data_IF_911416981630
#
_entry.id   IF_911416981630
#
_cell.length_a   1.000
_cell.length_b   1.000
_cell.length_c   1.000
_cell.angle_alpha   90.00
_cell.angle_beta   90.00
_cell.angle_gamma   90.00
#
_symmetry.space_group_name_H-M   'P 1'
#
loop_
_entity.id
_entity.type
_entity.pdbx_description
1 polymer ?
#
# COMPACT_ATOMS: atom_id res chain seq x y z
N UNK A 1 -41.03 -36.77 57.95
CA UNK A 1 -41.41 -37.55 58.89
C UNK A 1 -43.17 -37.97 58.18
N UNK A 2 -43.51 -38.65 57.33
CA UNK A 2 -44.46 -39.49 57.36
C UNK A 2 -44.18 -41.18 56.95
N UNK A 3 -43.38 -41.27 56.64
CA UNK A 3 -42.77 -42.97 56.44
C UNK A 3 -42.36 -43.80 57.40
N UNK A 4 -42.43 -43.37 58.85
CA UNK A 4 -42.39 -44.23 60.13
C UNK A 4 -43.43 -44.74 60.68
N UNK A 5 -44.56 -44.44 60.07
CA UNK A 5 -45.54 -45.43 60.90
C UNK A 5 -46.58 -46.23 60.00
N UNK A 6 -45.99 -46.96 58.99
CA UNK A 6 -46.67 -48.17 58.68
C UNK A 6 -45.84 -49.49 59.16
N UNK A 7 -44.86 -49.45 59.78
CA UNK A 7 -43.68 -50.80 59.97
C UNK A 7 -44.37 -50.65 61.90
N UNK A 8 -45.25 -50.79 62.08
CA UNK A 8 -46.10 -51.39 63.28
C UNK A 8 -47.25 -52.09 63.88
N UNK A 9 -47.40 -52.63 62.39
CA UNK A 9 -48.56 -53.89 62.52
C UNK A 9 -48.46 -55.26 61.53
N UNK A 10 -46.84 -55.59 61.22
CA UNK A 10 -47.31 -57.16 60.59
C UNK A 10 -46.15 -58.02 61.70
N UNK A 11 -46.87 -59.69 61.91
CA UNK A 11 -46.02 -60.32 62.37
C UNK A 11 -45.07 -60.49 62.48
N UNK A 12 -43.83 -61.22 62.84
CA UNK A 12 -42.72 -61.55 62.38
C UNK A 12 -42.33 -62.32 60.65
N UNK A 13 -41.92 -61.43 59.71
CA UNK A 13 -42.52 -61.65 58.50
C UNK A 13 -41.54 -63.06 58.61
N UNK A 14 -41.71 -64.20 57.36
CA UNK A 14 -41.94 -65.42 56.82
C UNK A 14 -40.04 -65.46 56.75
N UNK A 15 -39.78 -66.29 56.10
CA UNK A 15 -37.80 -66.16 56.16
C UNK A 15 -37.81 -65.72 54.60
N UNK A 16 -39.22 -66.00 53.57
CA UNK A 16 -38.91 -65.26 52.22
C UNK A 16 -39.62 -64.07 52.02
N UNK A 17 -40.41 -63.66 53.10
CA UNK A 17 -39.95 -61.92 53.27
C UNK A 17 -39.19 -61.38 53.59
N UNK A 18 -38.75 -61.71 54.46
CA UNK A 18 -37.27 -61.14 54.90
C UNK A 18 -35.91 -61.35 53.73
N UNK A 19 -36.34 -62.60 52.92
CA UNK A 19 -35.35 -62.41 52.12
C UNK A 19 -35.53 -61.34 50.95
N UNK A 20 -37.08 -61.50 50.38
CA UNK A 20 -37.57 -60.39 49.12
C UNK A 20 -37.26 -59.10 50.01
N UNK A 21 -37.12 -58.54 51.24
CA UNK A 21 -37.11 -57.17 51.61
C UNK A 21 -35.02 -56.97 51.35
N UNK A 22 -34.74 -58.02 51.71
CA UNK A 22 -33.17 -57.90 51.51
C UNK A 22 -32.69 -57.83 50.47
N UNK A 23 -33.43 -58.78 49.20
CA UNK A 23 -32.99 -58.49 48.00
C UNK A 23 -33.24 -56.83 47.46
N UNK A 24 -34.56 -56.44 47.77
CA UNK A 24 -34.66 -55.14 47.40
C UNK A 24 -34.04 -54.27 48.25
N UNK A 25 -33.68 -54.31 49.17
CA UNK A 25 -32.72 -53.24 49.82
C UNK A 25 -31.20 -53.23 49.55
N UNK A 26 -30.60 -54.62 48.98
CA UNK A 26 -29.52 -54.85 48.14
C UNK A 26 -29.86 -54.26 46.81
N UNK A 27 -30.83 -54.16 46.10
CA UNK A 27 -30.73 -53.72 44.66
C UNK A 27 -30.65 -52.54 44.45
N UNK A 28 -31.11 -51.28 45.64
CA UNK A 28 -31.46 -50.26 46.14
C UNK A 28 -29.87 -49.51 46.29
N UNK A 29 -29.07 -50.37 46.93
CA UNK A 29 -27.65 -49.97 47.53
C UNK A 29 -26.87 -49.83 46.34
N UNK A 30 -26.85 -51.07 45.81
CA UNK A 30 -26.26 -51.08 44.37
C UNK A 30 -26.90 -50.43 43.34
N UNK A 31 -27.62 -49.37 43.11
CA UNK A 31 -28.16 -48.64 42.20
C UNK A 31 -27.79 -47.62 42.52
N UNK A 32 -27.62 -47.14 44.00
CA UNK A 32 -27.75 -45.86 44.52
C UNK A 32 -25.88 -45.59 44.17
N UNK A 33 -25.52 -46.25 44.78
CA UNK A 33 -23.67 -46.68 44.33
C UNK A 33 -23.17 -46.44 42.56
N UNK A 34 -24.15 -47.07 41.97
CA UNK A 34 -23.46 -46.54 40.44
C UNK A 34 -24.13 -45.11 40.08
N UNK A 35 -25.28 -44.50 40.72
CA UNK A 35 -25.91 -43.07 41.01
C UNK A 35 -24.50 -42.47 41.42
N UNK A 36 -24.42 -42.42 42.33
CA UNK A 36 -23.59 -42.05 43.48
C UNK A 36 -22.01 -41.32 42.48
N UNK A 37 -21.32 -42.75 42.01
CA UNK A 37 -20.17 -42.86 41.17
C UNK A 37 -20.30 -42.44 39.14
N UNK A 38 -21.71 -42.61 38.80
CA UNK A 38 -21.81 -41.51 38.04
C UNK A 38 -22.14 -40.32 37.93
N UNK A 39 -22.75 -39.97 39.29
CA UNK A 39 -22.46 -38.03 39.38
C UNK A 39 -21.14 -37.45 39.45
N UNK A 40 -20.33 -38.50 40.68
CA UNK A 40 -19.30 -38.24 40.44
C UNK A 40 -17.98 -38.02 39.06
N UNK A 41 -18.64 -38.67 38.36
CA UNK A 41 -17.79 -38.59 36.57
C UNK A 41 -17.88 -37.61 36.10
N UNK A 42 -19.77 -37.04 35.93
CA UNK A 42 -19.64 -35.73 35.57
C UNK A 42 -19.98 -34.72 35.98
N UNK A 43 -19.40 -34.45 37.51
CA UNK A 43 -18.97 -33.04 38.20
C UNK A 43 -17.64 -33.02 37.84
N UNK A 44 -16.55 -34.22 37.32
CA UNK A 44 -15.36 -33.95 37.16
C UNK A 44 -15.32 -32.95 35.64
N UNK A 45 -16.06 -34.11 35.05
CA UNK A 45 -16.38 -33.22 33.68
C UNK A 45 -16.52 -32.02 33.35
N UNK A 46 -17.94 -31.62 34.79
CA UNK A 46 -18.34 -30.41 34.86
C UNK A 46 -17.11 -29.29 35.47
N UNK A 47 -16.15 -30.22 36.14
CA UNK A 47 -14.91 -29.07 36.52
C UNK A 47 -14.02 -29.03 35.46
N UNK A 48 -13.63 -29.72 34.77
CA UNK A 48 -12.62 -29.34 33.25
C UNK A 48 -13.14 -28.37 32.27
N UNK A 49 -14.68 -28.88 31.94
CA UNK A 49 -15.31 -27.73 31.67
C UNK A 49 -15.24 -26.55 32.11
N UNK A 50 -15.51 -25.91 33.35
CA UNK A 50 -15.55 -25.06 34.23
C UNK A 50 -13.73 -24.10 34.24
N UNK A 51 -12.67 -25.43 34.04
CA UNK A 51 -11.55 -24.85 33.53
C UNK A 51 -11.44 -23.69 32.70
N UNK A 52 -11.37 -24.82 31.45
CA UNK A 52 -11.57 -24.50 30.19
C UNK A 52 -12.75 -23.24 29.88
N UNK A 53 -13.88 -22.86 30.22
CA UNK A 53 -14.48 -21.67 30.07
C UNK A 53 -14.12 -20.62 30.77
N UNK A 54 -12.78 -21.01 32.12
CA UNK A 54 -12.20 -20.04 32.82
C UNK A 54 -11.21 -19.36 32.16
N UNK A 55 -9.97 -20.05 31.09
CA UNK A 55 -9.22 -19.61 30.27
C UNK A 55 -9.93 -18.92 28.89
N UNK A 56 -10.92 -19.16 28.24
CA UNK A 56 -11.64 -18.60 27.17
C UNK A 56 -11.90 -16.89 27.50
N UNK A 57 -12.75 -17.38 28.70
CA UNK A 57 -13.13 -15.96 29.42
C UNK A 57 -11.85 -14.82 29.73
N UNK A 58 -10.89 -15.45 30.15
CA UNK A 58 -8.99 -14.60 30.51
C UNK A 58 -8.65 -14.57 29.03
N UNK A 59 -8.24 -14.96 28.06
CA UNK A 59 -7.96 -14.84 27.13
C UNK A 59 -8.67 -13.92 26.31
N UNK A 60 -10.07 -13.92 25.95
CA UNK A 60 -10.88 -12.40 25.49
C UNK A 60 -10.96 -11.58 26.14
N UNK A 61 -10.53 -11.68 28.12
CA UNK A 61 -11.00 -10.05 28.59
C UNK A 61 -9.27 -9.72 27.46
N UNK A 62 -7.85 -10.00 27.47
CA UNK A 62 -6.95 -9.32 27.17
C UNK A 62 -6.65 -9.60 25.76
N UNK A 63 -7.24 -10.12 24.91
CA UNK A 63 -7.77 -9.85 23.30
C UNK A 63 -8.59 -8.76 23.18
N UNK A 64 -9.56 -8.41 23.80
CA UNK A 64 -10.33 -7.43 23.75
C UNK A 64 -9.91 -5.97 24.29
N UNK A 65 -8.72 -6.18 24.85
CA UNK A 65 -7.78 -4.84 26.03
C UNK A 65 -6.87 -4.42 24.30
N UNK A 66 -6.52 -5.42 24.01
CA UNK A 66 -5.71 -5.58 23.05
C UNK A 66 -6.24 -4.52 21.83
N UNK A 67 -7.18 -4.97 21.86
CA UNK A 67 -7.73 -4.54 20.76
C UNK A 67 -8.21 -3.35 20.77
N UNK A 68 -8.37 -2.70 21.79
CA UNK A 68 -8.91 -1.17 22.53
C UNK A 68 -7.82 -0.60 22.51
N UNK A 69 -6.76 -1.10 22.65
CA UNK A 69 -5.54 -0.15 22.04
C UNK A 69 -4.56 0.43 21.22
N UNK A 70 -5.15 -0.69 20.10
CA UNK A 70 -4.66 -0.85 18.59
C UNK A 70 -5.82 -0.03 18.19
N UNK A 71 -7.14 0.09 18.70
CA UNK A 71 -8.40 1.10 17.72
C UNK A 71 -8.18 2.63 18.38
N UNK A 72 -7.40 2.86 19.52
CA UNK A 72 -7.31 4.48 20.24
C UNK A 72 -5.81 4.69 19.76
N UNK A 73 -4.94 4.24 19.05
CA UNK A 73 -3.36 4.35 18.28
C UNK A 73 -4.42 4.52 16.79
N UNK A 74 -5.10 3.66 16.40
CA UNK A 74 -5.51 3.77 15.26
C UNK A 74 -6.23 5.55 15.21
N UNK A 75 -6.87 5.93 16.25
CA UNK A 75 -7.45 7.17 15.70
C UNK A 75 -6.39 8.50 16.05
N UNK A 76 -5.34 8.11 16.73
CA UNK A 76 -4.21 9.25 17.03
C UNK A 76 -3.73 8.93 15.26
N UNK A 77 -3.66 8.11 14.69
CA UNK A 77 -3.29 8.24 13.37
C UNK A 77 -4.04 8.72 12.52
N UNK A 78 -5.41 8.61 12.63
CA UNK A 78 -6.02 9.30 11.58
C UNK A 78 -6.31 10.35 11.97
N UNK A 79 -6.23 10.80 13.49
CA UNK A 79 -6.08 12.55 13.39
C UNK A 79 -4.59 13.43 12.60
N UNK A 80 -3.57 12.23 12.86
CA UNK A 80 -2.70 13.35 12.07
C UNK A 80 -3.02 12.92 10.40
N UNK A 81 -3.46 11.92 10.11
CA UNK A 81 -3.27 11.95 8.82
C UNK A 81 -4.16 13.16 8.19
N UNK A 82 -5.43 13.21 9.01
CA UNK A 82 -6.35 14.85 8.67
C UNK A 82 -5.73 16.40 8.71
N UNK A 83 -4.61 15.90 9.96
CA UNK A 83 -3.50 17.26 8.85
C UNK A 83 -2.50 17.31 8.58
N UNK A 84 -2.08 15.99 8.22
CA UNK A 84 -1.22 16.17 6.71
C UNK A 84 -2.10 16.57 5.05
N UNK A 85 -3.50 16.09 5.19
CA UNK A 85 -4.82 16.54 4.37
C UNK A 85 -4.77 17.56 4.03
N UNK A 86 -5.11 18.86 5.52
CA UNK A 86 -5.42 19.91 5.68
C UNK A 86 -3.96 20.76 4.89
N UNK A 87 -2.85 20.60 5.46
CA UNK A 87 -1.25 20.99 4.32
C UNK A 87 -1.30 20.82 2.94
N UNK A 88 -1.96 19.32 2.56
CA UNK A 88 -1.96 18.84 1.47
C UNK A 88 -2.93 20.16 0.78
N UNK A 89 -4.50 19.79 0.92
CA UNK A 89 -5.00 21.26 0.55
C UNK A 89 -4.41 23.08 0.34
N UNK A 90 -4.01 23.02 1.58
CA UNK A 90 -3.29 24.54 1.23
C UNK A 90 -2.56 24.39 0.16
N UNK A 91 -1.43 23.65 0.17
CA UNK A 91 -0.71 23.59 -1.16
C UNK A 91 -0.83 23.63 -1.80
N UNK A 92 -2.23 22.95 -2.41
CA UNK A 92 -2.80 22.72 -3.78
C UNK A 92 -3.42 24.07 -3.90
N UNK A 93 -3.99 24.61 -3.14
CA UNK A 93 -4.38 26.04 -3.51
C UNK A 93 -3.44 26.90 -3.50
N UNK A 94 -2.26 26.88 -2.97
CA UNK A 94 -1.17 27.96 -2.92
C UNK A 94 -0.92 27.78 -5.04
N UNK A 95 -0.71 26.46 -5.00
CA UNK A 95 -0.48 25.92 -6.79
C UNK A 95 -1.40 26.57 -7.55
N UNK A 96 -2.45 26.58 -7.21
CA UNK A 96 -3.67 27.10 -7.85
C UNK A 96 -3.58 28.79 -8.23
N UNK A 97 -3.32 29.40 -7.12
CA UNK A 97 -3.15 30.73 -7.10
C UNK A 97 -1.79 31.09 -7.82
N UNK A 98 -0.86 30.01 -7.67
CA UNK A 98 0.35 30.64 -8.25
C UNK A 98 0.15 30.63 -10.16
N UNK A 99 -0.42 29.45 -10.53
CA UNK A 99 -1.16 29.05 -11.49
C UNK A 99 -1.67 30.31 -12.13
N UNK A 100 -2.75 30.73 -11.35
CA UNK A 100 -3.19 31.96 -12.10
C UNK A 100 -2.06 33.15 -12.42
N UNK A 101 -1.17 33.74 -11.44
CA UNK A 101 -0.29 34.51 -11.59
C UNK A 101 0.44 34.46 -12.63
N UNK A 102 1.14 33.31 -12.38
CA UNK A 102 1.85 32.95 -13.91
C UNK A 102 0.84 32.91 -15.04
N UNK A 103 -0.10 32.73 -15.51
CA UNK A 103 -1.31 33.08 -16.73
C UNK A 103 -1.15 34.30 -16.50
N UNK A 104 -1.26 35.41 -15.98
CA UNK A 104 -1.60 36.68 -15.81
C UNK A 104 0.07 37.32 -16.65
N UNK A 105 1.19 36.99 -15.78
CA UNK A 105 2.72 37.51 -16.21
C UNK A 105 3.15 36.94 -17.69
N UNK A 106 2.44 35.81 -17.94
CA UNK A 106 2.63 35.28 -19.65
C UNK A 106 2.10 35.87 -20.32
N UNK A 107 0.96 36.50 -20.33
CA UNK A 107 -0.29 37.47 -21.18
C UNK A 107 0.65 38.72 -21.01
N UNK A 108 1.22 39.39 -19.73
CA UNK A 108 1.84 40.44 -20.19
C UNK A 108 2.76 40.17 -21.23
N UNK A 109 4.09 39.23 -21.09
CA UNK A 109 4.92 38.81 -21.69
C UNK A 109 4.64 38.80 -23.23
N UNK A 110 3.45 38.02 -23.34
CA UNK A 110 3.13 38.23 -24.88
C UNK A 110 3.12 39.39 -25.61
N UNK A 111 2.08 40.20 -24.72
CA UNK A 111 2.07 41.69 -25.13
C UNK A 111 3.43 42.41 -25.60
N UNK A 112 4.50 42.12 -24.66
CA UNK A 112 5.34 43.28 -24.89
C UNK A 112 6.33 42.47 -25.69
N UNK A 113 6.12 40.96 -26.22
CA UNK A 113 6.68 40.42 -27.16
C UNK A 113 6.33 41.12 -28.63
N UNK A 114 4.84 41.14 -28.21
CA UNK A 114 4.45 41.88 -29.74
C UNK A 114 4.89 43.08 -29.71
N UNK A 115 4.90 43.64 -29.11
CA UNK A 115 5.20 45.03 -29.14
C UNK A 115 7.07 45.32 -29.75
N UNK A 116 7.79 44.59 -28.99
CA UNK A 116 9.22 44.23 -29.81
C UNK A 116 8.95 43.81 -31.19
N UNK A 117 8.55 42.72 -31.42
CA UNK A 117 8.25 42.70 -32.83
C UNK A 117 7.77 43.80 -33.70
N UNK A 118 6.75 44.70 -33.48
CA UNK A 118 6.53 45.84 -34.38
C UNK A 118 7.32 46.36 -34.47
N UNK A 119 8.30 47.13 -33.35
CA UNK A 119 9.08 47.65 -33.05
C UNK A 119 10.26 47.36 -34.38
N UNK A 120 11.21 45.90 -34.54
CA UNK A 120 11.48 45.51 -34.69
C UNK A 120 11.29 45.14 -36.68
N UNK A 121 10.18 45.20 -36.79
CA UNK A 121 9.31 45.74 -38.08
C UNK A 121 9.59 46.92 -38.46
N UNK A 122 9.28 48.10 -37.69
CA UNK A 122 9.51 49.60 -38.68
C UNK A 122 11.09 49.55 -38.50
N UNK A 123 11.83 49.27 -37.36
CA UNK A 123 13.42 49.40 -37.67
C UNK A 123 14.06 48.51 -39.12
N UNK A 124 13.36 47.84 -39.04
CA UNK A 124 13.27 46.62 -40.77
C UNK A 124 13.37 47.78 -41.63
N UNK A 125 11.88 48.52 -41.78
CA UNK A 125 11.66 48.96 -43.02
C UNK A 125 13.01 50.46 -42.84
N UNK A 126 13.34 50.85 -41.88
CA UNK A 126 14.64 52.23 -42.33
C UNK A 126 15.26 51.70 -42.49
N UNK A 127 15.91 50.35 -41.96
CA UNK A 127 17.10 50.03 -42.66
C UNK A 127 17.35 49.53 -43.97
N UNK A 128 15.51 48.80 -44.58
CA UNK A 128 15.47 48.88 -45.83
C UNK A 128 15.50 50.33 -46.65
N UNK A 129 15.31 51.40 -46.38
CA UNK A 129 14.65 52.72 -46.70
C UNK A 129 16.78 53.58 -46.77
N UNK A 130 17.59 53.37 -45.84
CA UNK A 130 18.84 53.67 -45.74
C UNK A 130 19.22 53.02 -46.43
N UNK A 131 19.55 51.00 -47.21
CA UNK A 131 19.79 51.01 -48.03
C UNK A 131 19.58 51.39 -49.62
N UNK A 132 18.49 52.03 -49.27
CA UNK A 132 18.41 52.14 -50.88
C UNK A 132 18.55 53.82 -51.49
N UNK A 133 18.75 54.64 -50.17
CA UNK A 133 19.48 55.93 -49.90
C UNK A 133 20.64 55.91 -50.52
N UNK A 134 21.44 54.71 -49.37
CA UNK A 134 22.89 54.35 -49.85
C UNK A 134 23.36 54.18 -51.25
N UNK A 135 22.80 53.19 -52.42
CA UNK A 135 22.11 53.23 -54.05
C UNK A 135 22.09 54.42 -54.40
N UNK A 136 21.13 55.33 -53.96
CA UNK A 136 21.23 56.80 -54.65
C UNK A 136 22.46 57.35 -54.72
N UNK A 137 22.86 57.54 -53.77
CA UNK A 137 24.20 58.03 -52.93
C UNK A 137 25.36 57.70 -53.99
N UNK A 138 25.31 56.35 -53.92
CA UNK A 138 26.34 55.80 -54.76
C UNK A 138 26.57 56.12 -56.16
N UNK A 139 24.99 56.55 -57.17
CA UNK A 139 25.11 56.69 -58.23
C UNK A 139 25.16 58.28 -58.47
N UNK A 140 24.99 59.25 -57.53
CA UNK A 140 24.90 60.50 -57.56
C UNK A 140 27.03 60.91 -57.56
N UNK A 141 27.62 60.21 -56.41
CA UNK A 141 28.95 59.72 -56.28
C UNK A 141 29.39 60.02 -57.65
N UNK A 142 29.16 58.66 -58.66
CA UNK A 142 29.37 58.34 -59.67
C UNK A 142 29.57 58.95 -60.51
N UNK A 143 28.27 59.96 -60.67
CA UNK A 143 28.10 61.20 -61.98
C UNK A 143 28.88 61.90 -61.20
N UNK A 144 29.03 62.62 -60.54
CA UNK A 144 29.99 63.70 -60.19
C UNK A 144 31.95 63.44 -60.40
N UNK A 145 31.69 61.84 -60.63
CA UNK A 145 33.13 61.73 -60.79
C UNK A 145 33.60 62.12 -62.16
N UNK A 146 32.24 61.63 -63.25
CA UNK A 146 32.55 61.38 -64.54
C UNK A 146 32.84 62.92 -64.22
N UNK A 147 32.11 63.84 -64.16
CA UNK A 147 31.93 65.29 -64.78
C UNK A 147 33.25 65.82 -64.03
N UNK A 148 33.58 65.45 -62.95
CA UNK A 148 35.40 66.05 -62.37
C UNK A 148 36.12 65.41 -63.50
N UNK A 149 36.19 64.40 -63.86
CA UNK A 149 37.11 64.32 -65.04
C UNK A 149 36.56 64.47 -66.55
N UNK A 150 35.67 65.01 -66.64
CA UNK A 150 35.35 65.35 -68.21
C UNK A 150 35.86 66.85 -68.13
N UNK A 151 36.00 67.82 -66.84
CA UNK A 151 36.23 68.89 -66.46
C UNK A 151 38.10 68.98 -66.33
N UNK A 152 38.51 67.90 -65.86
CA UNK A 152 39.83 68.24 -65.71
C UNK A 152 40.55 67.59 -67.31
N UNK A 153 39.73 66.97 -67.89
CA UNK A 153 40.06 66.97 -69.69
C UNK A 153 40.10 68.18 -70.41
N UNK A 154 39.00 68.94 -69.99
CA UNK A 154 38.84 70.11 -70.52
C UNK A 154 39.72 71.71 -69.94
N UNK A 155 40.58 71.36 -68.46
CA UNK A 155 41.43 71.97 -68.10
C UNK A 155 42.86 71.29 -68.85
N UNK A 156 42.94 70.37 -69.49
CA UNK A 156 44.23 69.88 -69.88
C UNK A 156 44.45 70.41 -71.12
N UNK A 157 42.64 70.23 -71.82
CA UNK A 157 43.22 70.92 -73.81
C UNK A 157 42.92 72.43 -73.64
N UNK A 158 42.47 73.39 -72.54
CA UNK A 158 42.92 74.41 -72.53
C UNK A 158 44.40 75.08 -72.27
N UNK A 159 44.37 73.89 -71.31
CA UNK A 159 46.94 74.33 -70.63
C UNK A 159 46.96 74.53 -72.15
N UNK A 160 46.69 73.45 -73.00
CA UNK A 160 47.39 73.15 -74.30
C UNK A 160 47.37 74.17 -75.16
N UNK A 161 46.05 75.32 -75.58
CA UNK A 161 45.54 76.09 -76.28
C UNK A 161 46.09 77.67 -75.89
N UNK A 162 46.21 77.49 -74.12
CA UNK A 162 47.00 78.22 -73.75
C UNK A 162 48.66 78.43 -73.45
N UNK A 163 49.38 77.30 -74.01
CA UNK A 163 50.63 76.73 -74.26
C UNK A 163 50.79 77.19 -75.44
N UNK A 164 50.07 76.77 -76.42
CA UNK A 164 50.79 77.06 -77.94
C UNK A 164 49.80 78.45 -78.67
N UNK A 165 49.32 79.55 -77.17
CA UNK A 165 49.18 80.95 -77.66
C UNK A 165 50.09 81.71 -76.75
N UNK A 166 50.58 81.14 -75.95
CA UNK A 166 51.74 81.75 -75.49
C UNK A 166 52.86 81.38 -76.99
N UNK A 167 53.45 80.46 -77.19
CA UNK A 167 54.54 80.46 -78.54
C UNK A 167 54.18 81.15 -79.73
N UNK A 168 53.21 81.26 -80.04
CA UNK A 168 52.64 82.20 -80.73
C UNK A 168 52.77 83.47 -80.67
N UNK A 169 52.68 84.21 -79.51
CA UNK A 169 52.67 85.45 -79.03
C UNK A 169 54.04 85.79 -79.07
N UNK A 170 54.95 84.81 -78.30
CA UNK A 170 56.07 84.53 -78.41
C UNK A 170 56.78 84.75 -80.20
N UNK A 171 56.44 84.38 -80.85
CA UNK A 171 56.83 84.49 -82.30
C UNK A 171 56.64 85.82 -83.06
N UNK A 172 55.50 85.89 -82.51
CA UNK A 172 54.92 87.09 -83.05
C UNK A 172 55.55 88.58 -82.46
N UNK A 173 56.09 88.70 -81.09
CA UNK A 173 56.94 89.52 -80.35
C UNK A 173 58.58 89.25 -81.29
N UNK A 174 59.09 88.05 -81.22
CA UNK A 174 60.41 87.93 -82.41
C UNK A 174 60.16 88.69 -83.37
N UNK A 175 59.27 88.34 -84.04
CA UNK A 175 59.02 88.59 -85.46
C UNK A 175 58.81 90.53 -85.94
N UNK A 176 57.94 90.49 -84.60
CA UNK A 176 57.81 92.49 -84.49
C UNK A 176 59.34 93.18 -83.97
N UNK A 177 59.88 92.37 -83.36
CA UNK A 177 61.51 93.06 -83.39
C UNK A 177 62.29 92.87 -84.03
N UNK A 178 62.66 91.73 -85.13
CA UNK A 178 63.00 91.70 -86.76
C UNK A 178 62.78 92.77 -87.30
N UNK A 179 61.30 93.23 -87.32
CA UNK A 179 60.65 94.36 -88.23
C UNK A 179 61.02 95.94 -87.66
N UNK A 180 61.72 96.34 -86.81
CA UNK A 180 62.32 97.30 -86.17
C UNK A 180 61.45 98.31 -86.52
N UNK A 181 61.73 99.31 -85.99
CA UNK A 181 60.47 100.63 -85.91
C UNK A 181 59.07 100.42 -86.88
N UNK A 182 58.69 99.51 -87.75
CA UNK A 182 57.79 99.03 -88.18
C UNK A 182 56.81 98.32 -87.55
N UNK A 183 57.39 97.60 -86.51
CA UNK A 183 56.75 96.11 -85.63
C UNK A 183 56.31 96.74 -84.39
N UNK A 184 56.56 98.18 -83.98
CA UNK A 184 56.49 98.30 -82.78
C UNK A 184 54.94 98.18 -82.34
N UNK A 185 54.12 98.40 -82.81
CA UNK A 185 52.39 98.32 -82.84
C UNK A 185 51.87 96.58 -83.04
N UNK A 186 52.69 95.50 -83.43
CA UNK A 186 52.43 94.43 -83.48
C UNK A 186 53.30 93.98 -82.05
N UNK A 187 54.35 94.61 -81.87
CA UNK A 187 54.88 94.04 -80.90
C UNK A 187 54.22 94.75 -79.30
N UNK A 188 53.38 95.64 -79.01
CA UNK A 188 52.60 95.60 -77.93
C UNK A 188 51.45 95.17 -78.12
N UNK A 189 50.97 94.59 -79.24
CA UNK A 189 49.91 93.49 -79.30
C UNK A 189 50.17 92.23 -78.75
N UNK A 190 51.19 91.61 -79.78
CA UNK A 190 52.00 90.05 -78.81
C UNK A 190 52.49 90.16 -77.31
N UNK A 191 53.00 91.20 -77.11
CA UNK A 191 53.28 91.21 -75.27
C UNK A 191 51.90 91.17 -74.61
N UNK A 192 51.04 91.90 -75.20
CA UNK A 192 49.48 91.30 -74.27
C UNK A 192 48.72 90.34 -74.56
N UNK A 193 48.88 89.61 -75.70
CA UNK A 193 48.60 88.27 -75.68
C UNK A 193 49.03 87.28 -75.24
N UNK A 194 50.67 87.51 -74.94
CA UNK A 194 51.80 86.65 -74.05
C UNK A 194 51.13 86.58 -72.65
N UNK A 195 51.02 88.01 -72.16
CA UNK A 195 50.43 88.18 -70.94
C UNK A 195 48.83 87.75 -70.13
N UNK A 196 48.09 87.67 -71.69
CA UNK A 196 46.55 86.91 -71.23
C UNK A 196 46.90 85.87 -71.22
N UNK A 197 48.16 84.88 -72.19
CA UNK A 197 48.20 83.62 -72.54
C UNK A 197 48.89 83.24 -70.64
N UNK A 198 49.48 83.88 -70.41
CA UNK A 198 50.12 83.74 -68.95
C UNK A 198 49.02 84.04 -67.87
N UNK A 199 48.73 84.55 -67.78
CA UNK A 199 47.44 84.82 -67.07
C UNK A 199 46.06 83.48 -67.23
N UNK A 200 45.84 83.12 -68.57
CA UNK A 200 45.31 82.07 -68.60
C UNK A 200 45.78 80.81 -67.83
N UNK A 201 47.00 80.74 -68.46
CA UNK A 201 47.61 79.54 -67.50
C UNK A 201 47.64 79.27 -66.50
N UNK A 202 47.79 80.59 -65.40
CA UNK A 202 47.23 80.58 -63.93
C UNK A 202 45.82 80.55 -63.53
N UNK A 203 45.01 81.00 -64.49
CA UNK A 203 43.83 80.12 -64.35
C UNK A 203 43.20 79.05 -64.22
N UNK A 204 43.50 78.30 -65.52
CA UNK A 204 43.71 76.74 -65.63
C UNK A 204 44.35 76.35 -64.16
N UNK A 205 45.78 76.44 -64.15
CA UNK A 205 46.15 76.03 -62.93
C UNK A 205 45.36 76.09 -62.16
N UNK A 206 44.96 77.18 -61.31
CA UNK A 206 43.88 77.57 -60.09
C UNK A 206 42.49 76.60 -59.94
N UNK A 207 42.48 75.84 -61.57
CA UNK A 207 40.89 75.76 -61.98
C UNK A 207 41.14 74.16 -61.94
N UNK A 208 42.58 73.19 -62.09
CA UNK A 208 42.79 72.59 -62.27
C UNK A 208 43.14 71.80 -60.49
N UNK A 209 43.79 72.71 -59.56
CA UNK A 209 44.00 72.59 -58.29
C UNK A 209 42.35 72.20 -57.59
N UNK A 210 41.57 73.60 -57.66
CA UNK A 210 40.55 73.06 -57.32
C UNK A 210 39.47 71.55 -57.48
N UNK A 211 39.64 71.29 -58.91
CA UNK A 211 39.25 70.59 -59.27
C UNK A 211 39.94 69.15 -58.62
N UNK A 212 41.14 69.11 -58.45
CA UNK A 212 41.93 67.81 -57.26
C UNK A 212 41.23 67.96 -55.90
N UNK A 213 41.06 69.55 -55.51
CA UNK A 213 40.17 69.19 -54.24
C UNK A 213 39.08 68.86 -54.02
N UNK A 214 38.32 69.02 -55.11
CA UNK A 214 36.75 68.21 -55.40
C UNK A 214 37.06 66.30 -55.47
N UNK A 215 38.09 65.85 -55.93
CA UNK A 215 37.91 64.78 -56.16
C UNK A 215 38.60 63.80 -55.24
N UNK A 216 39.28 64.63 -54.15
CA UNK A 216 39.75 64.13 -52.85
C UNK A 216 38.32 64.24 -52.05
N UNK A 217 37.67 65.18 -52.13
CA UNK A 217 36.33 65.18 -51.55
C UNK A 217 35.70 64.12 -51.57
N UNK A 218 35.47 63.81 -52.67
CA UNK A 218 34.88 62.58 -53.36
C UNK A 218 34.94 61.60 -52.82
N UNK A 219 36.50 60.77 -52.88
CA UNK A 219 36.96 60.05 -52.28
C UNK A 219 37.13 59.36 -51.19
N UNK A 220 36.83 60.62 -50.30
CA UNK A 220 36.02 60.64 -48.50
C UNK A 220 34.98 60.86 -48.57
N UNK A 221 33.70 60.66 -49.85
CA UNK A 221 33.13 60.46 -49.50
C UNK A 221 32.37 59.22 -49.89
N UNK A 222 32.97 58.61 -50.68
CA UNK A 222 32.68 57.64 -51.21
C UNK A 222 33.18 56.44 -50.27
N UNK A 223 34.32 56.61 -49.56
CA UNK A 223 34.76 55.88 -48.45
C UNK A 223 34.08 55.37 -47.38
N UNK A 224 33.57 57.25 -46.52
CA UNK A 224 32.40 56.75 -45.96
C UNK A 224 30.70 56.09 -45.98
N UNK A 225 30.33 56.69 -47.34
CA UNK A 225 29.25 55.69 -48.11
C UNK A 225 29.59 54.09 -48.01
N UNK A 226 30.63 53.65 -47.86
CA UNK A 226 31.14 52.46 -48.31
C UNK A 226 30.93 51.53 -46.88
N UNK A 227 31.18 52.34 -45.81
CA UNK A 227 31.31 52.05 -44.22
C UNK A 227 30.04 51.98 -44.11
N UNK A 228 29.02 53.19 -44.12
CA UNK A 228 27.68 52.93 -44.13
C UNK A 228 26.57 52.00 -44.56
N UNK A 229 27.48 51.59 -46.12
CA UNK A 229 26.57 50.62 -46.69
C UNK A 229 27.21 49.15 -46.07
N UNK A 230 28.36 48.96 -45.29
CA UNK A 230 28.79 47.68 -44.17
C UNK A 230 27.72 47.56 -43.44
N UNK A 231 27.85 48.83 -42.79
CA UNK A 231 27.10 49.51 -41.13
C UNK A 231 25.49 48.47 -41.43
N UNK A 232 24.92 49.70 -42.47
CA UNK A 232 23.14 48.88 -43.05
C UNK A 232 23.28 47.66 -43.08
N UNK A 233 23.79 46.80 -43.58
CA UNK A 233 23.93 45.57 -44.21
C UNK A 233 24.09 44.49 -42.86
N UNK A 234 24.89 44.95 -42.16
CA UNK A 234 25.06 44.25 -40.73
C UNK A 234 24.09 44.15 -39.92
N UNK A 235 23.42 45.88 -39.79
CA UNK A 235 22.19 45.67 -39.15
C UNK A 235 20.78 44.86 -38.84
N UNK A 236 21.20 45.03 -40.58
CA UNK A 236 19.85 44.24 -41.21
C UNK A 236 19.93 42.45 -40.76
N UNK A 237 20.85 42.13 -40.94
CA UNK A 237 21.53 40.70 -40.52
C UNK A 237 20.89 40.25 -38.71
N UNK A 238 21.54 41.63 -38.21
CA UNK A 238 21.48 41.27 -36.96
C UNK A 238 20.00 41.24 -36.11
N UNK A 239 18.97 42.08 -36.80
CA UNK A 239 17.86 42.40 -36.95
C UNK A 239 16.82 41.37 -37.28
N UNK A 240 16.94 40.74 -38.16
CA UNK A 240 16.62 39.31 -38.35
C UNK A 240 17.09 37.99 -37.50
N UNK A 241 18.28 38.24 -36.91
CA UNK A 241 18.71 36.93 -36.18
C UNK A 241 17.47 37.55 -34.70
N UNK A 242 17.41 38.87 -34.62
CA UNK A 242 16.92 39.06 -33.41
C UNK A 242 15.25 39.03 -33.36
N UNK A 243 14.86 38.98 -34.82
CA UNK A 243 13.38 38.19 -34.68
C UNK A 243 13.38 36.68 -34.57
N UNK A 244 14.09 36.28 -35.32
CA UNK A 244 14.06 34.72 -34.74
C UNK A 244 14.27 34.26 -33.23
N UNK A 245 15.52 35.16 -32.21
CA UNK A 245 15.05 34.85 -31.61
C UNK A 245 13.61 35.29 -30.55
N UNK A 246 13.09 36.61 -31.16
CA UNK A 246 11.91 36.65 -30.53
C UNK A 246 10.68 36.01 -30.43
N UNK A 247 10.53 34.93 -31.49
CA UNK A 247 9.81 33.84 -32.31
C UNK A 247 10.06 32.73 -31.03
N UNK A 248 11.51 32.34 -30.88
CA UNK A 248 11.52 31.34 -30.04
C UNK A 248 11.35 31.52 -28.60
N UNK A 249 11.32 32.98 -28.66
CA UNK A 249 10.71 33.49 -27.02
C UNK A 249 8.80 33.31 -27.05
N UNK A 250 8.48 33.50 -27.90
CA UNK A 250 6.80 33.38 -28.23
C UNK A 250 6.74 32.00 -27.76
N UNK A 251 7.40 31.51 -28.61
CA UNK A 251 7.13 29.41 -28.55
C UNK A 251 7.40 29.05 -27.21
N UNK A 252 8.41 29.73 -26.34
CA UNK A 252 8.38 28.98 -24.93
C UNK A 252 7.03 30.07 -23.93
N UNK A 253 6.56 30.88 -24.22
CA UNK A 253 5.76 31.50 -23.50
C UNK A 253 4.33 30.63 -23.92
N UNK A 254 3.70 30.19 -24.67
CA UNK A 254 3.34 28.81 -25.32
C UNK A 254 2.93 27.78 -24.07
N UNK A 255 4.50 27.21 -24.28
CA UNK A 255 4.94 26.33 -23.32
C UNK A 255 4.30 26.22 -22.52
N UNK A 256 4.88 27.63 -21.69
CA UNK A 256 4.30 28.21 -20.02
C UNK A 256 2.68 28.30 -19.81
N UNK A 257 2.40 28.70 -20.78
CA UNK A 257 0.73 28.69 -20.98
C UNK A 257 0.08 27.47 -20.97
N UNK A 258 0.69 26.36 -21.68
CA UNK A 258 0.31 24.75 -21.34
C UNK A 258 0.85 24.15 -20.56
N UNK A 259 1.87 24.52 -19.33
CA UNK A 259 2.63 23.91 -18.35
C UNK A 259 1.54 24.53 -17.10
N UNK A 260 1.30 25.82 -17.11
CA UNK A 260 -0.06 26.91 -16.18
C UNK A 260 -0.97 25.96 -16.27
N UNK A 261 -2.07 26.11 -17.57
CA UNK A 261 -3.17 24.90 -17.58
C UNK A 261 -3.17 23.60 -16.75
N UNK A 262 -1.64 23.14 -17.06
CA UNK A 262 -1.64 21.61 -16.34
C UNK A 262 -1.72 21.27 -15.31
N UNK A 263 -0.80 22.40 -14.54
CA UNK A 263 -0.57 22.75 -13.21
C UNK A 263 -1.91 22.56 -12.68
N UNK A 264 -2.77 23.67 -13.00
CA UNK A 264 -4.32 24.08 -12.58
C UNK A 264 -5.53 23.00 -12.47
N UNK A 265 -5.46 22.22 -12.80
CA UNK A 265 -5.81 21.35 -13.95
C UNK A 265 -5.28 19.98 -12.42
N UNK A 266 -4.53 20.17 -12.23
CA UNK A 266 -3.45 19.05 -11.29
C UNK A 266 -3.55 19.31 -9.85
N UNK A 267 -4.00 20.61 -9.88
CA UNK A 267 -4.39 21.27 -8.54
C UNK A 267 -6.12 21.03 -8.54
N UNK A 268 -6.25 21.25 -9.10
CA UNK A 268 -8.29 20.67 -8.92
C UNK A 268 -8.34 19.63 -8.68
N UNK A 269 -7.54 18.40 -9.17
CA UNK A 269 -7.52 17.09 -9.18
C UNK A 269 -7.09 16.78 -7.86
N UNK A 270 -6.02 16.80 -7.11
CA UNK A 270 -5.54 16.87 -5.88
C UNK A 270 -6.51 17.47 -5.02
N UNK A 271 -6.97 18.93 -4.68
CA UNK A 271 -8.04 19.19 -4.29
C UNK A 271 -9.48 17.99 -4.20
N UNK A 272 -9.87 17.52 -5.45
CA UNK A 272 -11.36 16.86 -5.23
C UNK A 272 -10.66 15.17 -4.60
N UNK A 273 -9.34 14.63 -4.83
CA UNK A 273 -9.03 13.63 -4.34
C UNK A 273 -8.38 13.63 -2.86
N UNK A 274 -8.27 14.89 -2.34
CA UNK A 274 -8.41 15.18 -0.60
C UNK A 274 -9.78 14.93 -0.09
N UNK A 275 -10.95 15.94 -1.02
CA UNK A 275 -12.13 15.89 0.03
C UNK A 275 -12.44 14.04 0.11
N UNK A 276 -11.84 13.24 -1.36
CA UNK A 276 -12.54 11.88 -1.64
C UNK A 276 -11.80 11.25 0.30
N UNK A 277 -11.00 11.57 0.41
CA UNK A 277 -9.96 11.22 1.32
C UNK A 277 -10.22 11.25 2.72
N UNK A 278 -11.03 12.96 2.81
CA UNK A 278 -11.34 12.98 4.14
C UNK A 278 -12.79 12.08 4.08
N UNK A 279 -13.59 12.03 3.00
CA UNK A 279 -14.47 11.15 3.45
C UNK A 279 -14.49 9.91 4.10
N UNK A 280 -13.31 9.19 3.30
CA UNK A 280 -12.53 7.83 3.53
C UNK A 280 -12.43 7.99 4.96
N UNK A 281 -12.20 8.48 5.46
CA UNK A 281 -11.12 8.77 6.85
C UNK A 281 -12.30 9.26 8.25
N UNK A 282 -13.51 9.70 7.49
CA UNK A 282 -14.59 9.70 8.12
C UNK A 282 -15.60 8.45 8.35
N UNK A 283 -15.26 7.73 7.59
CA UNK A 283 -15.79 6.37 7.39
C UNK A 283 -15.08 5.14 8.19
N UNK A 284 -13.90 5.82 8.31
CA UNK A 284 -13.26 4.85 9.36
C UNK A 284 -12.71 5.58 10.53
N UNK A 285 -13.17 6.17 10.92
CA UNK A 285 -13.52 6.98 12.35
C UNK A 285 -14.79 6.43 12.66
N UNK A 286 -15.99 6.21 11.99
CA UNK A 286 -16.90 5.40 12.48
C UNK A 286 -16.96 3.93 12.50
N UNK A 287 -16.40 3.52 11.60
CA UNK A 287 -16.02 1.83 12.13
C UNK A 287 -14.93 1.41 13.16
N UNK A 288 -13.92 2.67 13.92
CA UNK A 288 -12.61 2.38 15.19
C UNK A 288 -14.25 2.70 15.97
N UNK A 289 -14.82 3.97 16.07
CA UNK A 289 -15.67 3.94 17.34
C UNK A 289 -17.03 2.95 17.39
N UNK A 290 -17.31 2.29 16.44
CA UNK A 290 -18.46 1.23 16.10
C UNK A 290 -16.95 -0.26 17.11
N UNK A 291 -15.92 -0.53 16.53
CA UNK A 291 -15.48 -1.73 16.78
C UNK A 291 -14.84 -1.04 18.57
N UNK A 292 -14.48 0.15 19.12
CA UNK A 292 -14.41 0.36 20.69
C UNK A 292 -16.00 -0.04 21.36
N UNK A 293 -17.33 0.19 20.75
CA UNK A 293 -18.56 -0.14 21.37
C UNK A 293 -18.42 -1.84 21.05
N UNK A 294 -18.14 -2.41 20.46
CA UNK A 294 -18.37 -3.76 20.44
C UNK A 294 -17.45 -4.78 21.48
N UNK A 295 -16.04 -4.07 21.53
CA UNK A 295 -15.50 -4.40 22.45
C UNK A 295 -15.62 -4.04 23.95
N UNK A 296 -16.55 -2.82 24.20
CA UNK A 296 -17.15 -2.54 25.73
C UNK A 296 -18.57 -3.66 25.73
N UNK A 297 -19.04 -4.16 24.76
CA UNK A 297 -20.22 -5.04 24.73
C UNK A 297 -19.41 -6.47 24.90
N UNK A 298 -18.42 -6.82 24.80
CA UNK A 298 -18.08 -8.12 24.58
C UNK A 298 -17.21 -8.20 25.83
N UNK A 299 -16.34 -7.16 26.57
CA UNK A 299 -15.94 -6.94 28.33
C UNK A 299 -17.17 -7.19 29.26
N UNK A 300 -18.29 -6.70 28.65
CA UNK A 300 -19.46 -7.20 30.10
C UNK A 300 -20.27 -8.52 30.00
N UNK A 301 -20.06 -9.08 28.33
CA UNK A 301 -20.52 -10.27 28.11
C UNK A 301 -19.36 -11.69 28.81
N UNK A 302 -18.28 -11.24 28.90
CA UNK A 302 -17.43 -11.96 29.35
C UNK A 302 -17.06 -11.82 30.67
N UNK A 303 -17.41 -10.61 31.42
CA UNK A 303 -17.84 -10.57 32.54
C UNK A 303 -19.23 -11.49 33.05
N UNK A 304 -19.87 -11.36 32.23
CA UNK A 304 -21.17 -12.16 32.83
C UNK A 304 -21.19 -13.56 32.68
N UNK A 305 -20.55 -14.30 31.67
CA UNK A 305 -20.04 -15.72 31.41
C UNK A 305 -19.53 -15.63 32.86
N UNK A 306 -18.04 -14.93 33.33
CA UNK A 306 -17.31 -15.27 34.60
C UNK A 306 -17.88 -15.21 35.97
N UNK A 307 -19.42 -14.76 35.62
CA UNK A 307 -20.14 -14.77 36.57
C UNK A 307 -21.05 -16.13 36.87
N UNK A 308 -21.37 -16.40 36.08
CA UNK A 308 -21.83 -17.55 35.32
C UNK A 308 -21.12 -18.86 35.59
N UNK A 309 -19.75 -18.75 35.02
CA UNK A 309 -18.97 -19.88 35.49
C UNK A 309 -18.23 -20.15 36.56
N UNK A 310 -18.39 -19.01 37.90
CA UNK A 310 -19.01 -19.23 39.17
C UNK A 310 -19.92 -19.77 39.73
N UNK A 311 -20.81 -19.92 39.26
CA UNK A 311 -22.42 -20.25 39.99
C UNK A 311 -22.39 -22.17 39.65
N UNK A 312 -22.04 -22.72 38.13
CA UNK A 312 -21.68 -23.76 37.51
C UNK A 312 -20.20 -24.24 39.01
N UNK A 313 -18.98 -23.64 39.22
CA UNK A 313 -17.93 -24.47 40.03
C UNK A 313 -18.87 -24.19 41.70
N UNK A 314 -19.74 -23.74 41.97
CA UNK A 314 -20.22 -24.01 43.22
C UNK A 314 -21.40 -25.08 43.09
N UNK A 315 -22.13 -25.14 41.67
CA UNK A 315 -22.84 -26.11 41.59
C UNK A 315 -22.01 -27.62 41.37
N UNK A 316 -20.87 -27.82 40.63
CA UNK A 316 -20.16 -28.59 40.91
C UNK A 316 -19.68 -28.66 42.18
N UNK A 317 -19.46 -28.18 43.21
CA UNK A 317 -18.64 -28.47 44.41
C UNK A 317 -19.85 -29.28 45.35
N UNK A 318 -21.04 -28.28 45.22
CA UNK A 318 -21.99 -29.00 46.03
C UNK A 318 -22.34 -30.22 45.78
N UNK A 319 -22.80 -30.72 44.16
CA UNK A 319 -22.59 -32.18 43.69
C UNK A 319 -21.99 -33.27 44.03
N UNK A 320 -20.50 -32.50 43.88
CA UNK A 320 -19.44 -33.69 44.44
C UNK A 320 -19.53 -33.63 46.07
N UNK A 321 -19.92 -32.73 46.76
CA UNK A 321 -20.51 -33.13 48.32
C UNK A 321 -21.44 -34.14 48.30
N UNK A 322 -23.10 -33.43 47.60
CA UNK A 322 -23.87 -34.46 48.02
C UNK A 322 -23.35 -35.95 47.56
N UNK A 323 -22.54 -36.26 46.30
CA UNK A 323 -22.44 -37.63 45.91
C UNK A 323 -21.51 -38.36 46.96
N UNK A 324 -20.63 -37.48 47.57
CA UNK A 324 -19.50 -38.07 48.62
C UNK A 324 -20.57 -38.40 50.01
N UNK A 325 -21.30 -37.61 50.05
CA UNK A 325 -21.98 -37.92 51.55
C UNK A 325 -23.25 -39.26 51.21
N UNK A 326 -23.87 -39.24 50.05
CA UNK A 326 -24.61 -40.32 49.63
C UNK A 326 -23.92 -41.59 49.66
N UNK A 327 -22.54 -41.88 49.07
CA UNK A 327 -21.66 -42.48 49.02
C UNK A 327 -21.29 -43.42 50.36
N UNK A 328 -21.05 -42.13 51.16
CA UNK A 328 -20.89 -42.34 52.82
C UNK A 328 -21.65 -43.27 53.61
N UNK A 329 -23.08 -42.78 53.37
CA UNK A 329 -24.30 -42.98 53.98
C UNK A 329 -24.54 -44.64 53.36
N UNK A 330 -24.79 -44.89 52.02
CA UNK A 330 -24.42 -45.91 51.26
C UNK A 330 -23.29 -46.79 51.89
N UNK A 331 -22.23 -46.61 52.37
CA UNK A 331 -21.30 -47.51 52.74
C UNK A 331 -21.45 -47.72 54.51
N UNK A 332 -22.07 -46.65 54.88
CA UNK A 332 -22.85 -47.22 56.72
C UNK A 332 -23.93 -48.33 56.87
N UNK A 333 -24.61 -48.76 55.67
CA UNK A 333 -25.96 -49.65 55.61
C UNK A 333 -25.14 -50.99 55.38
N UNK A 334 -23.84 -51.30 55.12
CA UNK A 334 -23.16 -52.56 55.47
C UNK A 334 -23.32 -53.92 55.02
N UNK A 335 -24.14 -53.91 53.69
CA UNK A 335 -24.18 -55.45 52.83
C UNK A 335 -22.31 -55.74 52.82
N UNK A 336 -21.37 -55.84 53.77
CA UNK A 336 -20.56 -57.51 53.31
C UNK A 336 -20.75 -58.17 52.27
N UNK A 337 -20.40 -58.03 50.76
CA UNK A 337 -20.38 -59.58 50.40
C UNK A 337 -19.35 -60.09 50.58
N UNK A 338 -19.77 -60.84 51.68
CA UNK A 338 -18.51 -61.83 51.41
C UNK A 338 -18.42 -63.06 50.22
N UNK A 339 -17.60 -62.64 49.04
CA UNK A 339 -17.94 -63.63 47.73
C UNK A 339 -17.14 -64.77 48.05
N UNK A 340 -17.65 -65.39 47.96
CA UNK A 340 -17.53 -66.85 47.86
C UNK A 340 -15.99 -66.95 46.91
N UNK A 341 -15.50 -67.08 46.42
CA UNK A 341 -14.57 -67.67 45.32
C UNK A 341 -15.15 -68.72 45.10
N UNK A 342 -15.98 -68.94 44.13
CA UNK A 342 -16.14 -70.08 42.96
C UNK A 342 -15.18 -69.69 42.64
N UNK A 343 -14.89 -70.78 41.50
CA UNK A 343 -13.43 -70.93 40.40
C UNK A 343 -13.95 -69.75 39.21
N UNK A 344 -14.13 -68.90 39.02
CA UNK A 344 -14.77 -68.08 38.12
C UNK A 344 -13.52 -67.68 37.11
N UNK A 345 -13.48 -68.44 35.88
CA UNK A 345 -12.47 -68.50 34.82
C UNK A 345 -12.34 -67.10 34.29
N UNK A 346 -11.37 -66.55 35.14
CA UNK A 346 -10.70 -65.27 34.53
C UNK A 346 -9.90 -65.32 33.81
N UNK A 347 -8.86 -66.16 34.15
CA UNK A 347 -7.54 -66.36 32.49
C UNK A 347 -8.10 -66.59 31.40
N UNK A 348 -9.53 -67.82 31.15
CA UNK A 348 -9.57 -67.97 30.09
C UNK A 348 -10.31 -67.03 29.34
N UNK A 349 -10.97 -66.14 30.12
CA UNK A 349 -11.92 -64.91 29.65
C UNK A 349 -10.60 -63.47 28.73
N UNK A 350 -9.52 -63.42 30.07
CA UNK A 350 -8.71 -62.37 30.11
C UNK A 350 -8.00 -62.93 28.67
N UNK A 351 -7.39 -64.11 28.26
CA UNK A 351 -6.73 -64.53 26.86
C UNK A 351 -7.92 -64.04 25.59
N UNK A 352 -8.92 -64.16 25.73
CA UNK A 352 -10.31 -64.50 24.82
C UNK A 352 -10.44 -62.76 24.28
N UNK A 353 -10.41 -62.03 25.57
CA UNK A 353 -10.08 -60.52 25.60
C UNK A 353 -9.10 -59.98 24.84
N UNK A 354 -7.23 -60.73 25.42
CA UNK A 354 -6.52 -60.23 24.89
C UNK A 354 -6.01 -60.85 23.38
N UNK A 355 -6.97 -61.61 22.85
CA UNK A 355 -7.00 -62.41 21.24
C UNK A 355 -7.53 -60.53 20.46
N UNK A 356 -9.04 -60.62 20.92
CA UNK A 356 -9.96 -59.69 20.41
C UNK A 356 -9.08 -58.26 20.53
N UNK A 357 -8.32 -57.71 21.35
CA UNK A 357 -7.89 -56.39 22.01
C UNK A 357 -6.85 -56.01 20.50
N UNK A 358 -6.10 -57.34 19.86
CA UNK A 358 -4.74 -57.08 18.53
C UNK A 358 -5.70 -57.65 17.21
N UNK A 359 -7.41 -57.43 17.17
CA UNK A 359 -7.76 -57.91 15.89
C UNK A 359 -7.93 -56.32 14.89
N UNK A 360 -7.72 -56.85 14.33
CA UNK A 360 -7.03 -55.38 13.11
C UNK A 360 -8.01 -54.96 12.89
N UNK A 361 -9.83 -55.25 13.18
CA UNK A 361 -11.47 -55.20 13.13
C UNK A 361 -11.34 -53.65 14.09
N UNK A 362 -11.09 -53.68 15.51
CA UNK A 362 -10.96 -52.76 16.22
C UNK A 362 -9.83 -51.41 16.19
N UNK A 363 -9.08 -52.00 15.31
CA UNK A 363 -8.33 -50.50 14.90
C UNK A 363 -8.47 -49.17 14.11
N UNK A 364 -9.86 -49.34 13.97
CA UNK A 364 -10.69 -48.53 12.89
C UNK A 364 -11.30 -47.72 14.03
N UNK A 365 -11.67 -48.61 15.24
CA UNK A 365 -12.50 -47.44 16.22
C UNK A 365 -13.86 -46.76 15.53
N UNK A 366 -13.98 -48.16 14.63
CA UNK A 366 -15.63 -47.58 14.03
C UNK A 366 -16.80 -48.55 14.90
N UNK A 367 -18.17 -47.91 15.12
CA UNK A 367 -18.79 -48.07 15.99
C UNK A 367 -19.17 -50.04 15.59
N UNK A 368 -19.75 -50.07 14.53
CA UNK A 368 -20.40 -50.92 13.54
C UNK A 368 -19.03 -51.96 13.66
N UNK A 369 -17.75 -52.15 13.44
CA UNK A 369 -16.84 -53.17 13.46
C UNK A 369 -16.81 -53.37 14.96
N UNK A 370 -16.59 -52.63 16.26
CA UNK A 370 -16.74 -53.12 17.53
C UNK A 370 -17.92 -53.84 17.92
N UNK A 371 -19.25 -53.50 17.58
CA UNK A 371 -20.11 -53.99 17.53
C UNK A 371 -20.19 -55.87 17.34
N UNK A 372 -20.14 -55.93 16.40
CA UNK A 372 -19.76 -57.01 15.58
C UNK A 372 -18.80 -58.18 16.43
N UNK A 373 -17.45 -57.42 16.63
CA UNK A 373 -16.80 -58.05 17.05
C UNK A 373 -16.77 -58.74 18.58
N UNK A 374 -17.56 -57.65 19.53
CA UNK A 374 -17.89 -57.40 21.24
C UNK A 374 -19.45 -58.22 21.61
N UNK A 375 -20.23 -58.25 20.28
CA UNK A 375 -21.47 -59.25 20.42
C UNK A 375 -20.94 -60.55 20.16
N UNK A 376 -20.25 -60.95 18.92
CA UNK A 376 -19.81 -62.63 18.91
C UNK A 376 -19.13 -62.98 20.50
N UNK A 377 -17.94 -61.78 20.84
CA UNK A 377 -17.48 -62.49 21.96
C UNK A 377 -18.58 -62.52 23.50
N UNK A 378 -19.37 -62.08 24.07
CA UNK A 378 -20.58 -61.46 24.44
C UNK A 378 -21.52 -63.33 24.65
N UNK A 379 -21.59 -63.33 22.89
CA UNK A 379 -22.32 -64.42 23.20
C UNK A 379 -21.83 -66.33 23.26
N UNK A 380 -20.07 -65.93 22.76
CA UNK A 380 -19.40 -67.16 23.13
C UNK A 380 -19.47 -67.55 24.82
N UNK A 381 -19.42 -66.45 25.32
CA UNK A 381 -18.65 -66.70 26.91
C UNK A 381 -19.86 -66.02 27.94
N UNK A 382 -21.02 -66.51 28.32
CA UNK A 382 -21.95 -66.70 29.23
C UNK A 382 -21.74 -66.46 30.53
N UNK A 383 -20.52 -65.93 30.96
CA UNK A 383 -20.26 -65.77 32.10
C UNK A 383 -19.57 -64.33 31.85
N UNK A 384 -19.51 -63.65 30.71
CA UNK A 384 -19.64 -61.90 30.52
C UNK A 384 -20.86 -61.45 30.69
N UNK A 385 -21.49 -60.42 31.64
CA UNK A 385 -22.71 -59.46 31.77
C UNK A 385 -22.72 -58.18 31.18
N UNK A 386 -21.29 -58.06 30.59
CA UNK A 386 -21.30 -56.73 29.93
C UNK A 386 -19.81 -56.38 29.46
N UNK A 387 -19.64 -55.84 27.95
CA UNK A 387 -18.89 -55.74 27.41
C UNK A 387 -18.64 -54.51 26.34
N UNK A 388 -17.67 -53.87 26.32
CA UNK A 388 -17.56 -52.68 25.76
C UNK A 388 -16.23 -52.45 24.89
N UNK A 389 -15.84 -51.32 24.75
CA UNK A 389 -14.60 -50.92 24.14
C UNK A 389 -14.62 -49.16 24.16
N UNK A 390 -13.70 -48.47 24.70
CA UNK A 390 -13.74 -47.15 24.57
C UNK A 390 -12.36 -46.90 23.81
N UNK A 391 -12.28 -45.40 23.31
CA UNK A 391 -11.16 -44.18 22.92
C UNK A 391 -10.25 -44.08 24.07
N UNK A 392 -9.32 -43.77 23.48
CA UNK A 392 -7.87 -43.32 24.47
C UNK A 392 -8.40 -41.71 25.14
N UNK A 393 -9.71 -41.07 24.71
CA UNK A 393 -10.45 -40.10 25.57
C UNK A 393 -10.81 -40.45 26.74
N UNK A 394 -11.39 -42.33 26.52
CA UNK A 394 -12.44 -43.11 27.46
C UNK A 394 -13.58 -42.82 27.18
N UNK A 395 -14.01 -41.54 26.09
CA UNK A 395 -15.02 -42.41 25.27
C UNK A 395 -16.14 -43.78 24.65
N UNK A 396 -17.01 -43.97 24.99
CA UNK A 396 -17.19 -45.21 24.68
C UNK A 396 -17.49 -45.50 23.15
N UNK A 397 -16.72 -46.28 22.28
CA UNK A 397 -17.35 -46.69 21.20
C UNK A 397 -18.42 -47.73 20.87
N UNK A 398 -18.75 -48.28 21.73
CA UNK A 398 -19.51 -49.48 22.03
C UNK A 398 -19.42 -50.16 23.24
N UNK A 399 -20.85 -50.27 23.56
CA UNK A 399 -21.28 -51.04 24.74
C UNK A 399 -22.48 -51.70 24.97
N UNK A 400 -22.47 -53.25 25.36
CA UNK A 400 -23.37 -54.07 25.96
C UNK A 400 -23.39 -55.12 26.93
N UNK A 401 -24.36 -54.46 27.91
CA UNK A 401 -25.66 -53.43 27.28
C UNK A 401 -25.19 -52.01 27.65
N UNK A 402 -25.86 -51.03 26.93
CA UNK A 402 -25.55 -49.54 27.04
C UNK A 402 -25.24 -48.94 27.85
N UNK A 403 -23.84 -48.72 28.12
CA UNK A 403 -23.25 -47.39 29.51
C UNK A 403 -24.08 -46.50 29.80
N UNK A 404 -24.12 -46.90 31.39
CA UNK A 404 -24.77 -45.86 32.20
C UNK A 404 -24.30 -44.63 32.08
N UNK A 405 -22.60 -44.73 31.60
CA UNK A 405 -21.53 -43.83 31.98
C UNK A 405 -21.42 -43.37 30.76
N UNK A 406 -21.49 -41.90 31.21
CA UNK A 406 -20.82 -40.83 29.57
C UNK A 406 -19.55 -41.44 29.36
N UNK A 407 -18.88 -41.47 30.27
CA UNK A 407 -17.10 -41.59 29.62
C UNK A 407 -16.40 -42.45 30.82
N UNK A 408 -15.60 -43.07 30.43
CA UNK A 408 -14.84 -44.58 30.82
C UNK A 408 -13.51 -43.91 31.96
N UNK A 409 -12.72 -42.83 31.53
CA UNK A 409 -11.22 -42.19 31.78
C UNK A 409 -11.31 -42.09 33.34
N UNK A 410 -12.44 -41.81 34.10
CA UNK A 410 -12.20 -41.64 35.63
C UNK A 410 -11.91 -43.14 36.45
N UNK A 411 -12.75 -44.29 35.37
CA UNK A 411 -12.56 -45.64 36.24
C UNK A 411 -10.98 -45.89 36.49
N UNK A 412 -10.94 -46.85 37.27
CA UNK A 412 -9.55 -47.56 37.58
C UNK A 412 -9.38 -48.93 36.25
N UNK A 413 -9.80 -49.53 35.97
CA UNK A 413 -9.60 -50.76 34.83
C UNK A 413 -9.57 -49.94 33.58
N UNK A 414 -9.79 -48.26 33.24
CA UNK A 414 -9.69 -47.91 32.23
C UNK A 414 -7.98 -47.44 32.19
N UNK A 415 -7.81 -46.56 33.10
CA UNK A 415 -6.49 -46.02 33.11
C UNK A 415 -5.76 -47.35 33.81
N UNK A 416 -6.04 -48.34 34.44
CA UNK A 416 -4.79 -49.43 34.27
C UNK A 416 -4.83 -49.88 32.53
N UNK A 417 -5.61 -50.07 32.26
CA UNK A 417 -5.42 -50.71 30.87
C UNK A 417 -4.76 -49.42 29.67
N UNK A 418 -4.75 -48.28 29.82
CA UNK A 418 -4.90 -47.52 29.50
C UNK A 418 -3.20 -47.12 29.88
N UNK A 419 -2.54 -47.83 30.99
CA UNK A 419 -0.96 -48.10 31.11
C UNK A 419 -0.54 -49.09 30.58
N UNK A 420 -1.15 -49.64 29.48
CA UNK A 420 -0.76 -50.93 28.48
C UNK A 420 -0.46 -52.12 29.16
N UNK A 421 -1.07 -52.27 30.01
CA UNK A 421 -1.17 -53.65 30.82
C UNK A 421 -2.79 -54.20 30.82
N UNK A 422 -2.80 -55.63 30.76
CA UNK A 422 -4.23 -56.05 30.75
C UNK A 422 -4.51 -55.97 32.68
N UNK A 423 -5.76 -55.60 33.35
CA UNK A 423 -6.11 -55.65 34.43
C UNK A 423 -7.11 -56.03 34.46
N UNK A 424 -6.89 -56.53 35.90
CA UNK A 424 -8.28 -57.00 36.70
C UNK A 424 -8.83 -56.69 38.22
N UNK A 425 -10.27 -56.21 37.67
CA UNK A 425 -10.37 -55.40 38.84
C UNK A 425 -10.53 -56.39 40.22
N UNK A 426 -11.06 -55.81 41.48
CA UNK A 426 -11.65 -56.23 42.70
C UNK A 426 -12.92 -56.16 42.40
N UNK A 427 -13.37 -57.35 42.88
CA UNK A 427 -15.23 -56.90 42.96
C UNK A 427 -16.31 -56.03 43.88
N UNK A 428 -16.42 -55.64 42.75
CA UNK A 428 -17.68 -54.74 42.76
C UNK A 428 -18.99 -54.10 41.90
N UNK A 429 -19.67 -53.17 42.64
CA UNK A 429 -21.54 -52.92 41.53
C UNK A 429 -20.82 -52.99 40.06
N UNK A 430 -21.49 -53.78 38.87
CA UNK A 430 -21.38 -52.82 37.99
C UNK A 430 -21.63 -51.62 37.81
N UNK A 431 -21.61 -50.47 36.79
CA UNK A 431 -22.64 -49.46 36.90
C UNK A 431 -23.34 -49.44 35.59
N UNK A 432 -23.18 -51.29 34.91
CA UNK A 432 -24.17 -51.47 33.30
C UNK A 432 -24.83 -52.19 33.93
N UNK A 433 -24.70 -53.12 34.92
CA UNK A 433 -25.47 -53.84 35.32
C UNK A 433 -25.91 -54.18 36.45
N UNK A 434 -25.81 -53.29 37.63
CA UNK A 434 -26.04 -52.72 39.03
C UNK A 434 -25.81 -54.49 40.02
N UNK A 435 -25.17 -55.09 39.50
CA UNK A 435 -24.70 -56.47 39.85
C UNK A 435 -23.11 -56.48 40.27
N UNK A 436 -23.20 -57.46 41.06
CA UNK A 436 -21.65 -57.39 41.72
C UNK A 436 -20.73 -58.32 40.53
N UNK A 437 -19.53 -57.34 40.00
CA UNK A 437 -18.98 -57.91 38.88
C UNK A 437 -17.67 -58.03 39.01
N UNK A 438 -16.75 -58.55 38.35
CA UNK A 438 -15.75 -58.12 38.16
C UNK A 438 -14.76 -57.82 37.00
N UNK A 439 -14.19 -56.80 36.21
CA UNK A 439 -13.67 -56.14 35.17
C UNK A 439 -12.66 -56.65 34.67
N UNK A 440 -12.74 -57.30 33.43
CA UNK A 440 -11.01 -57.33 32.82
C UNK A 440 -11.36 -56.42 31.75
N UNK A 441 -10.20 -55.48 31.84
CA UNK A 441 -9.84 -54.65 30.86
C UNK A 441 -8.40 -54.63 29.98
N UNK A 442 -8.53 -54.68 28.98
CA UNK A 442 -7.27 -54.90 28.20
C UNK A 442 -6.84 -53.44 27.24
N UNK A 443 -5.69 -52.89 27.08
CA UNK A 443 -5.32 -52.19 25.85
C UNK A 443 -5.87 -52.64 24.51
N UNK A 444 -5.94 -51.57 23.44
CA UNK A 444 -6.41 -52.09 22.23
C UNK A 444 -5.08 -51.47 21.72
N UNK A 445 -4.13 -52.03 20.82
CA UNK A 445 -3.07 -51.29 20.22
C UNK A 445 -3.13 -51.56 18.73
N UNK A 446 -2.85 -50.12 18.17
CA UNK A 446 -2.50 -50.61 16.63
C UNK A 446 -1.46 -51.15 15.90
N UNK A 447 -1.56 -51.43 14.48
CA UNK A 447 -0.89 -52.27 14.17
C UNK A 447 0.49 -51.74 14.08
N UNK A 448 0.92 -50.48 14.62
CA UNK A 448 2.58 -49.69 15.23
C UNK A 448 2.68 -49.88 16.37
N UNK A 449 1.49 -50.63 17.40
CA UNK A 449 1.70 -50.75 18.45
C UNK A 449 1.52 -49.29 19.95
N UNK A 450 0.92 -48.40 19.14
CA UNK A 450 0.28 -47.43 19.88
C UNK A 450 -1.12 -47.61 20.30
N UNK A 451 -1.08 -47.17 21.59
CA UNK A 451 -2.46 -47.56 22.36
C UNK A 451 -3.26 -46.61 21.79
N UNK A 452 -4.83 -47.44 21.64
CA UNK A 452 -5.67 -46.33 20.97
C UNK A 452 -7.07 -46.67 21.54
N UNK A 453 -6.98 -47.40 22.29
CA UNK A 453 -8.08 -47.57 23.29
C UNK A 453 -8.30 -48.81 24.07
N UNK A 454 -9.70 -49.08 25.12
CA UNK A 454 -9.39 -49.99 25.99
C UNK A 454 -10.93 -50.99 25.22
N UNK A 455 -10.60 -52.55 25.35
CA UNK A 455 -11.62 -53.47 25.57
C UNK A 455 -11.82 -53.44 26.94
N UNK A 456 -13.00 -53.97 27.23
CA UNK A 456 -13.45 -54.05 28.72
C UNK A 456 -14.90 -55.38 28.79
N UNK A 457 -14.45 -55.99 29.78
CA UNK A 457 -15.87 -57.07 30.22
C UNK A 457 -16.01 -57.06 31.94
N UNK A 458 -17.29 -57.14 31.88
CA UNK A 458 -17.49 -57.47 33.23
C UNK A 458 -17.70 -58.76 33.38
N UNK A 459 -17.04 -59.39 34.23
CA UNK A 459 -17.46 -61.47 34.89
C UNK A 459 -18.48 -60.94 35.74
N UNK A 460 -19.61 -62.33 35.47
CA UNK A 460 -20.58 -61.94 36.85
C UNK A 460 -20.23 -63.15 38.11
N UNK A 461 -20.24 -61.94 38.98
CA UNK A 461 -19.72 -62.80 40.47
C UNK A 461 -20.87 -63.42 40.80
N UNK A 462 -21.08 -64.93 41.47
CA UNK A 462 -22.30 -65.29 41.80
C UNK A 462 -22.33 -65.14 43.58
#
# INVERSE_FOLDING_TARGET
MPLLQRFRTQGTPSKQEEAEQNVVLTQLINESLVISDQLTAAVEEVNQSIGQLTDIADQSAVTEGELRLCSERAMDRIGETFSTLQEVAASAEQISDTAQLLDTESKETKEVVLEVCRSLTNTDQVMNDLQRHNGTMDRHIRELIEQTSRINEINGFIQEIVSQTSLLALNASIEAAHAGEFGRGFSIVAQQIKKLAEQSHEAVRRSSGLVEEIENGVKQVVASVDLERTAVEQGILEMAETKNRMDLIFTRIHEVDRLVSKSSTASKQQTQSMNATTGMLKDVVDAVNQTLGSVDETLELTHKQRRQIKKLDRISTNLHKSSSELTKAIGQVGIKHEVKESEINVSGTLEKLSKLAVDSRLFTLDESAHQEQLSRLLQQLPEIEAIWSNRDDGSFIFSQPEAGLLNAKGREWWKRAMEGRAFTSPVYISAITKKPCLTLSVPIRSGDGRLIGVVGADIRVK
#
